data_IF_599496274236
#
_entry.id   IF_599496274236
#
_cell.length_a   1.000
_cell.length_b   1.000
_cell.length_c   1.000
_cell.angle_alpha   90.00
_cell.angle_beta   90.00
_cell.angle_gamma   90.00
#
_symmetry.space_group_name_H-M   'P 1'
#
loop_
_entity.id
_entity.type
_entity.pdbx_description
1 polymer ?
#
# COMPACT_ATOMS: atom_id res chain seq x y z
N UNK A 1 8.70 28.08 -16.55
CA UNK A 1 7.91 27.26 -15.71
C UNK A 1 6.76 27.81 -15.26
N UNK A 2 5.38 27.60 -15.70
CA UNK A 2 4.36 28.02 -15.32
C UNK A 2 4.08 28.88 -14.16
N UNK A 3 3.21 29.64 -13.99
CA UNK A 3 3.01 30.74 -12.40
C UNK A 3 2.47 29.41 -11.92
N UNK A 4 1.13 28.46 -12.22
CA UNK A 4 0.64 27.30 -11.82
C UNK A 4 1.75 26.37 -11.02
N UNK A 5 2.48 26.27 -12.18
CA UNK A 5 3.90 24.44 -11.56
C UNK A 5 5.03 25.72 -10.59
N UNK A 6 4.48 26.59 -10.47
CA UNK A 6 5.91 27.03 -9.37
C UNK A 6 4.75 27.60 -8.50
N UNK A 7 4.03 27.92 -8.57
CA UNK A 7 3.03 27.48 -6.96
C UNK A 7 2.70 26.04 -6.55
N UNK A 8 2.58 24.74 -6.98
CA UNK A 8 2.14 23.88 -7.02
C UNK A 8 3.51 23.48 -6.40
N UNK A 9 4.99 23.60 -6.76
CA UNK A 9 5.93 23.54 -6.51
C UNK A 9 6.49 23.81 -5.25
N UNK A 10 6.46 25.04 -5.00
CA UNK A 10 6.21 25.92 -3.09
C UNK A 10 5.61 25.42 -2.43
N UNK A 11 4.21 25.12 -2.80
CA UNK A 11 3.39 24.18 -1.31
C UNK A 11 4.06 22.80 -1.48
N UNK A 12 4.26 22.08 -2.40
CA UNK A 12 4.74 20.53 -2.09
C UNK A 12 6.32 20.91 -1.62
N UNK A 13 7.16 21.70 -1.78
CA UNK A 13 8.62 22.12 -0.46
C UNK A 13 8.35 22.35 0.57
N UNK A 14 7.15 23.39 0.50
CA UNK A 14 6.36 23.93 2.05
C UNK A 14 5.62 22.75 2.80
N UNK A 15 5.40 21.48 2.30
CA UNK A 15 4.68 20.30 2.72
C UNK A 15 6.05 19.29 3.16
N UNK A 16 7.56 19.58 2.97
CA UNK A 16 8.57 18.35 2.71
C UNK A 16 8.30 17.40 1.83
N UNK A 17 7.80 17.73 0.86
CA UNK A 17 7.58 16.66 -0.28
C UNK A 17 9.40 16.23 -0.76
N UNK A 18 9.16 14.99 -0.72
CA UNK A 18 10.43 14.57 -1.51
C UNK A 18 11.20 14.75 -3.15
N UNK A 19 12.18 15.49 -3.28
CA UNK A 19 12.11 16.31 -4.45
C UNK A 19 11.64 15.59 -5.75
N UNK A 20 12.09 14.02 -5.54
CA UNK A 20 11.43 13.05 -6.77
C UNK A 20 10.08 13.01 -6.87
N UNK A 21 9.23 13.27 -5.42
CA UNK A 21 7.73 13.05 -5.42
C UNK A 21 7.29 14.51 -6.65
N UNK A 22 7.95 15.43 -5.94
CA UNK A 22 7.72 17.14 -6.68
C UNK A 22 7.99 16.95 -8.10
N UNK A 23 9.02 16.19 -9.07
CA UNK A 23 9.05 16.00 -10.06
C UNK A 23 8.11 15.11 -10.95
N UNK A 24 7.96 14.46 -10.29
CA UNK A 24 7.44 13.34 -10.64
C UNK A 24 5.62 13.99 -10.77
N UNK A 25 4.95 15.15 -9.57
CA UNK A 25 4.02 15.35 -9.84
C UNK A 25 3.86 16.60 -10.84
N UNK A 26 5.08 17.29 -10.79
CA UNK A 26 4.77 18.60 -11.78
C UNK A 26 4.80 18.00 -13.08
N UNK A 27 5.18 16.45 -13.61
CA UNK A 27 5.33 16.00 -14.61
C UNK A 27 4.11 15.66 -15.30
N UNK A 28 2.93 14.99 -14.25
CA UNK A 28 1.87 14.67 -14.21
C UNK A 28 1.01 15.93 -14.79
N UNK A 29 0.82 16.87 -14.21
CA UNK A 29 0.25 18.45 -13.96
C UNK A 29 0.65 18.73 -15.75
N UNK A 30 2.12 18.67 -15.69
CA UNK A 30 2.48 19.29 -17.29
C UNK A 30 1.73 18.18 -18.51
N UNK A 31 1.50 16.99 -18.16
CA UNK A 31 1.32 15.86 -18.95
C UNK A 31 -0.22 16.47 -19.40
N UNK A 32 -1.38 16.44 -17.89
CA UNK A 32 -2.60 16.76 -18.00
C UNK A 32 -2.85 18.51 -18.76
N UNK A 33 -2.08 19.32 -18.36
CA UNK A 33 -2.32 20.59 -19.30
C UNK A 33 -1.86 20.67 -21.13
N UNK A 34 -1.20 19.43 -21.21
CA UNK A 34 -1.33 19.42 -22.60
C UNK A 34 -1.62 18.27 -23.05
N UNK A 35 -2.72 18.20 -22.35
CA UNK A 35 -3.74 17.40 -22.93
C UNK A 35 -4.47 15.87 -22.54
N UNK A 36 -3.00 15.18 -21.57
CA UNK A 36 -3.17 13.82 -21.41
C UNK A 36 -4.19 13.43 -20.21
N UNK A 37 -5.99 12.67 -20.77
CA UNK A 37 -7.13 12.52 -20.08
C UNK A 37 -6.42 11.24 -19.26
N UNK A 38 -5.23 10.45 -19.42
CA UNK A 38 -5.41 9.05 -18.55
C UNK A 38 -6.14 7.66 -18.77
N UNK A 39 -6.58 8.40 -20.05
CA UNK A 39 -7.48 7.38 -20.90
C UNK A 39 -6.93 6.41 -21.70
N UNK A 40 -6.63 4.83 -21.38
CA UNK A 40 -6.21 3.75 -22.22
C UNK A 40 -7.20 3.53 -23.39
N UNK A 41 -7.20 3.75 -24.74
CA UNK A 41 -8.02 3.31 -25.93
C UNK A 41 -8.30 2.18 -25.97
N UNK A 42 -9.28 1.11 -26.29
CA UNK A 42 -9.21 -0.04 -26.15
C UNK A 42 -8.19 -0.37 -27.70
N UNK A 43 -8.42 0.07 -28.60
CA UNK A 43 -7.42 -0.13 -29.84
C UNK A 43 -6.21 -0.01 -29.23
N UNK A 44 -5.57 0.50 -28.45
CA UNK A 44 -3.82 0.92 -27.65
C UNK A 44 -3.86 -0.85 -27.28
N UNK A 45 -4.85 -1.36 -26.44
CA UNK A 45 -5.16 -2.86 -25.45
C UNK A 45 -4.58 -4.19 -26.53
N UNK A 46 -3.67 -4.67 -26.18
CA UNK A 46 -2.98 -5.99 -26.77
C UNK A 46 -3.84 -7.22 -26.29
N UNK A 47 -4.14 -8.24 -26.55
CA UNK A 47 -4.66 -9.50 -26.15
C UNK A 47 -3.54 -10.17 -25.58
N UNK A 48 -3.80 -10.16 -24.05
CA UNK A 48 -2.58 -11.63 -23.53
C UNK A 48 -3.02 -12.74 -23.72
N UNK A 49 -1.76 -13.52 -24.51
CA UNK A 49 -2.54 -14.66 -24.73
C UNK A 49 -2.41 -15.52 -23.21
N UNK A 50 -2.62 -16.80 -23.39
CA UNK A 50 -2.72 -18.02 -22.33
C UNK A 50 -1.62 -17.93 -20.89
N UNK A 51 -1.79 -17.49 -19.85
CA UNK A 51 -0.98 -17.52 -19.41
C UNK A 51 -1.03 -18.67 -18.11
N UNK A 52 0.38 -19.28 -17.62
CA UNK A 52 0.61 -19.97 -16.61
C UNK A 52 -0.47 -20.16 -15.78
N UNK A 53 -1.61 -21.37 -15.15
CA UNK A 53 -2.29 -21.30 -14.14
C UNK A 53 -1.32 -21.53 -13.11
N UNK A 54 -2.23 -21.54 -11.60
CA UNK A 54 -1.70 -21.96 -10.51
C UNK A 54 -0.90 -23.27 -10.64
N UNK A 55 -1.48 -24.15 -10.78
CA UNK A 55 -0.90 -26.00 -11.03
C UNK A 55 0.65 -25.43 -11.03
N UNK A 56 0.82 -24.78 -12.47
CA UNK A 56 2.22 -25.12 -13.23
C UNK A 56 3.52 -23.62 -11.65
N UNK A 57 2.75 -23.42 -11.17
CA UNK A 57 3.66 -22.92 -9.98
C UNK A 57 4.59 -23.81 -9.17
N UNK A 58 3.87 -24.94 -9.15
CA UNK A 58 4.43 -25.95 -8.24
C UNK A 58 5.99 -26.80 -8.09
N UNK A 59 6.08 -26.44 -9.46
CA UNK A 59 7.67 -27.02 -9.68
C UNK A 59 8.54 -25.78 -8.86
N UNK A 60 8.10 -24.14 -8.62
CA UNK A 60 9.39 -23.44 -7.50
C UNK A 60 9.20 -23.42 -6.45
N UNK A 61 7.73 -24.62 -6.35
CA UNK A 61 7.65 -24.59 -4.39
C UNK A 61 8.99 -24.29 -3.62
N UNK A 62 9.36 -25.45 -3.64
CA UNK A 62 11.13 -25.30 -2.92
C UNK A 62 11.93 -24.18 -2.65
N UNK A 63 11.96 -23.35 -4.29
CA UNK A 63 12.69 -22.28 -5.00
C UNK A 63 11.75 -20.96 -3.94
N UNK A 64 10.42 -21.21 -3.92
CA UNK A 64 9.12 -20.33 -2.96
C UNK A 64 9.78 -20.05 -1.51
N UNK A 65 10.18 -21.62 -1.00
CA UNK A 65 10.10 -21.82 0.44
C UNK A 65 11.97 -21.25 0.79
N UNK A 66 13.15 -21.65 -0.12
CA UNK A 66 13.77 -21.01 0.35
C UNK A 66 14.09 -19.22 -0.14
N UNK A 67 13.05 -18.78 -0.42
CA UNK A 67 13.12 -17.52 -0.95
C UNK A 67 12.17 -16.88 0.47
N UNK A 68 11.65 -17.37 1.28
CA UNK A 68 10.69 -16.39 2.38
C UNK A 68 11.42 -15.43 3.83
N UNK A 69 12.82 -15.56 3.71
CA UNK A 69 13.62 -14.65 4.33
C UNK A 69 14.17 -13.66 3.95
N UNK A 70 13.88 -13.70 2.98
CA UNK A 70 13.96 -12.50 1.79
C UNK A 70 12.65 -11.81 1.47
N UNK A 71 11.86 -12.33 2.06
CA UNK A 71 10.21 -11.78 1.24
C UNK A 71 9.78 -10.92 2.30
N UNK A 72 9.48 -9.81 1.88
CA UNK A 72 8.81 -8.77 2.39
C UNK A 72 6.93 -8.96 1.97
N UNK A 73 6.20 -8.75 2.87
CA UNK A 73 4.66 -8.24 2.57
C UNK A 73 3.96 -7.17 3.00
N UNK A 74 3.68 -6.75 1.63
CA UNK A 74 3.68 -4.88 1.67
C UNK A 74 2.05 -5.10 1.76
N UNK A 75 0.83 -4.32 2.79
CA UNK A 75 -0.49 -3.99 2.92
C UNK A 75 -0.54 -2.40 2.33
N UNK A 76 -1.83 -1.74 1.10
CA UNK A 76 -1.98 -0.57 1.46
C UNK A 76 -3.39 -0.81 2.41
N UNK A 77 -3.07 0.40 3.14
CA UNK A 77 -3.56 0.07 4.25
C UNK A 77 -3.82 2.22 4.29
N UNK A 78 -4.23 3.13 3.34
CA UNK A 78 -3.67 4.83 3.29
C UNK A 78 -5.34 4.50 2.81
N UNK A 79 -6.51 4.30 2.27
CA UNK A 79 -7.49 3.90 1.66
C UNK A 79 -8.37 4.41 2.95
N UNK A 80 -9.09 5.21 2.87
CA UNK A 80 -10.42 5.57 3.31
C UNK A 80 -12.02 5.46 2.73
N UNK A 81 -12.96 4.11 3.28
CA UNK A 81 -14.25 3.26 2.71
C UNK A 81 -14.98 4.55 2.77
N UNK A 82 -14.61 6.18 2.11
CA UNK A 82 -15.21 7.20 2.00
C UNK A 82 -16.42 6.54 0.73
N UNK A 83 -16.48 5.89 0.08
CA UNK A 83 -17.48 5.85 -1.02
C UNK A 83 -18.37 4.71 -0.16
N UNK A 84 -17.94 3.93 1.02
CA UNK A 84 -18.93 3.41 1.80
C UNK A 84 -19.52 4.04 2.87
N UNK A 85 -19.13 5.35 2.96
CA UNK A 85 -20.04 6.20 4.03
C UNK A 85 -18.76 6.37 5.61
N UNK A 86 -17.55 5.56 5.25
CA UNK A 86 -17.00 5.54 6.04
C UNK A 86 -15.83 6.53 6.32
N UNK A 87 -14.94 7.30 7.60
CA UNK A 87 -14.51 8.12 7.93
C UNK A 87 -13.13 7.66 8.33
N UNK A 88 -13.03 5.63 8.65
CA UNK A 88 -11.84 5.19 9.00
C UNK A 88 -11.70 4.03 7.94
N UNK A 89 -10.35 3.59 8.60
CA UNK A 89 -9.35 2.95 7.27
C UNK A 89 -10.24 1.72 6.82
N UNK A 90 -10.18 1.26 5.95
CA UNK A 90 -11.00 -0.05 5.04
C UNK A 90 -11.08 -1.54 5.48
N UNK A 91 -9.55 -1.37 6.12
CA UNK A 91 -9.15 -2.57 6.84
C UNK A 91 -9.99 -3.15 8.51
N UNK A 92 -10.57 -1.97 8.76
CA UNK A 92 -11.16 -1.83 10.37
C UNK A 92 -12.81 -2.86 9.63
N UNK A 93 -12.86 -2.65 8.68
CA UNK A 93 -14.33 -3.42 8.30
C UNK A 93 -14.20 -4.82 8.86
N UNK A 94 -15.76 -4.83 9.91
CA UNK A 94 -16.01 -6.49 10.42
C UNK A 94 -15.95 -7.09 8.50
N UNK A 95 -15.78 -8.45 8.94
CA UNK A 95 -15.75 -9.57 7.39
C UNK A 95 -16.33 -10.61 8.53
N UNK A 96 -16.35 -11.52 9.35
CA UNK A 96 -16.46 -12.83 9.62
C UNK A 96 -16.25 -12.75 11.36
N UNK A 97 -17.32 -13.34 12.32
CA UNK A 97 -16.73 -13.35 13.95
C UNK A 97 -16.49 -12.70 14.60
N UNK A 98 -16.42 -11.37 14.43
CA UNK A 98 -16.14 -10.06 15.14
C UNK A 98 -14.59 -9.76 14.52
N UNK A 99 -14.09 -11.02 13.37
CA UNK A 99 -12.46 -10.36 13.01
C UNK A 99 -12.63 -9.36 12.05
N UNK A 100 -12.12 -8.04 11.96
CA UNK A 100 -11.75 -7.08 10.64
C UNK A 100 -10.64 -7.57 9.73
N UNK A 101 -10.88 -7.07 9.06
CA UNK A 101 -9.70 -7.77 7.49
C UNK A 101 -8.48 -7.32 7.99
N UNK A 102 -7.81 -6.43 9.10
CA UNK A 102 -6.14 -6.24 9.52
C UNK A 102 -6.49 -7.29 10.99
N UNK A 103 -7.25 -8.15 11.33
CA UNK A 103 -7.23 -8.88 12.16
C UNK A 103 -6.92 -10.36 11.22
N UNK A 104 -7.07 -10.65 10.39
CA UNK A 104 -7.12 -11.50 9.11
C UNK A 104 -5.84 -11.41 8.82
N UNK A 105 -5.47 -10.13 8.48
CA UNK A 105 -4.35 -10.15 7.65
C UNK A 105 -2.85 -10.31 8.40
N UNK A 106 -3.10 -10.23 9.72
CA UNK A 106 -2.33 -10.34 11.26
C UNK A 106 -2.09 -11.88 11.34
N UNK A 107 -3.56 -12.49 11.71
CA UNK A 107 -3.67 -13.87 11.41
C UNK A 107 -2.85 -14.79 10.56
N UNK A 108 -3.05 -14.06 9.58
CA UNK A 108 -2.54 -15.02 8.18
C UNK A 108 -0.82 -15.00 8.40
N UNK A 109 -0.26 -13.79 8.63
CA UNK A 109 0.93 -13.18 8.69
C UNK A 109 1.96 -14.30 10.26
N UNK A 110 1.30 -14.21 11.00
CA UNK A 110 1.57 -15.20 12.20
C UNK A 110 1.28 -16.89 11.90
N UNK A 111 0.56 -17.30 11.01
CA UNK A 111 0.35 -18.49 10.82
C UNK A 111 1.55 -19.10 9.52
N UNK A 112 1.82 -18.23 8.98
CA UNK A 112 2.91 -18.49 8.09
C UNK A 112 3.89 -18.27 8.81
N UNK A 113 4.09 -17.61 9.42
CA UNK A 113 5.69 -17.53 10.26
C UNK A 113 5.81 -19.19 10.92
N UNK A 114 4.94 -19.22 11.68
CA UNK A 114 4.83 -20.47 12.49
C UNK A 114 5.03 -21.96 11.51
N UNK A 115 4.43 -21.44 10.55
CA UNK A 115 4.21 -22.90 9.24
C UNK A 115 5.62 -23.07 8.56
N UNK A 116 6.47 -21.80 8.36
CA UNK A 116 7.75 -22.26 7.55
C UNK A 116 9.17 -21.52 8.42
N UNK A 117 8.53 -21.36 9.70
CA UNK A 117 9.80 -20.58 10.12
C UNK A 117 10.18 -19.60 9.70
N UNK A 118 10.05 -18.77 9.15
CA UNK A 118 10.02 -17.48 8.13
C UNK A 118 10.07 -16.39 9.17
N UNK A 119 10.60 -15.40 8.90
CA UNK A 119 10.24 -13.79 9.98
C UNK A 119 9.00 -13.24 9.03
N UNK A 120 8.97 -13.60 7.91
CA UNK A 120 7.94 -12.75 7.23
C UNK A 120 7.30 -10.98 7.12
N UNK A 121 8.23 -10.45 7.43
CA UNK A 121 8.11 -8.66 7.54
C UNK A 121 6.74 -8.46 7.21
N UNK A 122 5.76 -8.17 7.99
CA UNK A 122 4.74 -7.32 7.60
C UNK A 122 4.96 -5.97 7.74
N UNK A 123 4.75 -5.03 6.27
CA UNK A 123 4.38 -3.22 6.11
C UNK A 123 3.21 -2.66 5.90
N UNK A 124 2.55 -2.13 6.60
CA UNK A 124 0.87 -1.46 6.12
C UNK A 124 1.42 -0.04 5.98
N UNK A 125 1.38 0.38 4.55
CA UNK A 125 1.51 1.48 4.13
C UNK A 125 -0.17 2.52 4.47
N UNK A 126 0.21 2.91 5.32
CA UNK A 126 -0.85 3.55 5.85
C UNK A 126 -1.21 5.44 5.24
N UNK A 127 -2.01 5.94 5.69
CA UNK A 127 -2.18 7.29 5.11
C UNK A 127 -2.56 7.94 6.76
N UNK A 128 -2.10 9.17 6.74
CA UNK A 128 -2.47 10.10 7.76
C UNK A 128 -3.75 10.23 8.55
N UNK A 129 -4.40 9.76 7.77
CA UNK A 129 -6.13 8.98 8.29
C UNK A 129 -6.54 7.77 8.41
N UNK A 130 -6.08 6.94 8.49
CA UNK A 130 -5.56 5.89 8.74
C UNK A 130 -4.73 5.05 9.81
N UNK A 131 -3.33 5.86 10.19
CA UNK A 131 -2.24 5.41 11.13
C UNK A 131 -2.51 5.29 11.95
N UNK A 132 -3.83 5.83 12.92
CA UNK A 132 -3.72 5.86 14.34
C UNK A 132 -4.54 4.80 14.44
N UNK A 133 -6.20 4.33 13.98
CA UNK A 133 -6.98 3.05 14.16
C UNK A 133 -6.11 1.98 13.92
N UNK A 134 -4.82 1.54 12.84
CA UNK A 134 -4.04 0.73 12.39
C UNK A 134 -3.51 0.22 13.46
N UNK A 135 -2.80 1.42 14.32
CA UNK A 135 -2.05 1.59 15.50
C UNK A 135 -2.52 0.47 16.32
N UNK A 136 -3.75 1.06 16.96
CA UNK A 136 -5.06 0.85 18.00
C UNK A 136 -5.17 -0.48 17.54
N UNK A 137 -5.81 -1.16 16.47
CA UNK A 137 -5.89 -2.84 15.86
C UNK A 137 -4.52 -3.46 16.21
N UNK A 138 -3.61 -2.78 15.84
CA UNK A 138 -2.41 -4.16 16.10
C UNK A 138 -1.96 -4.06 17.25
N UNK A 139 -2.48 -3.17 18.27
CA UNK A 139 -2.32 -3.82 19.52
C UNK A 139 -2.37 -4.84 20.08
N UNK A 140 -3.65 -5.56 19.78
CA UNK A 140 -3.86 -6.57 19.86
C UNK A 140 -2.55 -8.07 19.23
N UNK A 141 -1.59 -7.14 18.65
CA UNK A 141 -1.18 -8.52 17.80
C UNK A 141 0.61 -8.00 18.42
N UNK A 142 1.16 -8.22 19.19
CA UNK A 142 2.50 -7.74 19.59
C UNK A 142 3.54 -8.27 18.68
N UNK A 143 3.04 -9.55 18.90
CA UNK A 143 4.41 -11.00 17.76
C UNK A 143 4.40 -10.31 16.57
N UNK A 144 3.83 -9.15 15.71
CA UNK A 144 4.33 -8.40 14.67
C UNK A 144 4.82 -7.94 14.62
N UNK A 145 5.16 -7.03 15.97
CA UNK A 145 5.83 -5.74 15.97
C UNK A 145 7.14 -6.69 16.86
N UNK A 146 7.13 -7.20 17.65
CA UNK A 146 8.68 -8.30 18.15
C UNK A 146 9.35 -9.04 16.98
N UNK A 147 8.29 -9.66 16.18
CA UNK A 147 8.85 -10.84 15.06
C UNK A 147 9.26 -10.31 13.80
N UNK A 148 9.86 -9.07 13.74
CA UNK A 148 10.19 -8.71 12.32
C UNK A 148 11.11 -7.71 12.27
N UNK A 149 12.04 -7.64 13.46
CA UNK A 149 13.54 -7.16 13.20
C UNK A 149 13.09 -5.70 13.32
N UNK A 150 14.31 -4.92 12.55
CA UNK A 150 14.31 -3.65 12.56
C UNK A 150 13.47 -3.01 11.44
N UNK A 151 12.11 -4.10 10.87
CA UNK A 151 11.69 -3.39 9.47
C UNK A 151 10.51 -3.02 10.60
N UNK A 152 10.26 -1.47 10.50
CA UNK A 152 8.51 -1.22 11.06
C UNK A 152 6.95 -1.72 10.42
N UNK A 153 6.49 -2.09 11.22
CA UNK A 153 5.02 -2.36 11.09
C UNK A 153 4.25 -1.68 10.06
N UNK A 154 4.31 -0.62 9.77
CA UNK A 154 4.39 0.42 8.74
C UNK A 154 4.35 2.00 8.79
N UNK A 155 4.63 2.62 7.59
CA UNK A 155 5.07 3.70 6.96
C UNK A 155 3.77 4.86 6.47
N UNK A 156 4.17 5.98 6.49
CA UNK A 156 3.05 6.82 5.69
C UNK A 156 3.65 6.98 4.30
N UNK A 157 2.36 6.66 3.49
CA UNK A 157 2.28 7.51 2.09
C UNK A 157 2.47 9.03 2.37
N UNK A 158 2.78 9.33 1.08
CA UNK A 158 2.69 10.73 1.02
C UNK A 158 1.22 11.44 0.53
N UNK A 159 1.49 12.58 1.36
CA UNK A 159 -0.03 12.98 1.49
C UNK A 159 -0.59 13.65 -0.25
N UNK A 160 -1.75 13.30 -1.04
CA UNK A 160 -2.55 13.70 -1.78
C UNK A 160 -2.75 15.62 -1.86
N UNK A 161 -2.32 16.52 -2.27
CA UNK A 161 -2.28 17.92 -2.67
C UNK A 161 -4.11 17.89 -2.78
N UNK A 162 -4.97 18.03 -1.61
CA UNK A 162 -6.26 18.25 -1.75
C UNK A 162 -7.14 17.96 -0.39
N UNK A 163 -6.58 18.01 0.76
CA UNK A 163 -7.50 18.03 1.92
C UNK A 163 -7.01 19.09 2.58
N UNK A 164 -6.82 20.53 2.76
CA UNK A 164 -6.91 21.15 3.72
C UNK A 164 -7.26 20.18 4.88
N UNK A 165 -6.97 20.51 6.63
CA UNK A 165 -7.82 19.81 7.29
C UNK A 165 -8.78 21.18 7.78
#
# INVERSE_FOLDING_TARGET
>A
MSEQLHSIHTRLSDDHAPALLIDQFLGHVQRVQTGASGVVPQAQLLEIGPLPGHASLQTYAARGQAALDALVVLKLNGGLGTSMGLDRAKSLLPVRDKLRFIDLIARQILSLRARYGATLPLLLMNSASTVQDTTEALAHYPELQTGQGELPIGFLQHREIGRAS
#
